data_IF_281173686336
#
_entry.id   IF_281173686336
#
_cell.length_a   1.000
_cell.length_b   1.000
_cell.length_c   1.000
_cell.angle_alpha   90.00
_cell.angle_beta   90.00
_cell.angle_gamma   90.00
#
_symmetry.space_group_name_H-M   'P 1'
#
loop_
_entity.id
_entity.type
_entity.pdbx_description
1 polymer ?
#
# COMPACT_ATOMS: atom_id res chain seq x y z
N UNK A 1 24.59 -8.04 9.21
CA UNK A 1 24.97 -5.93 8.72
C UNK A 1 24.83 -5.38 10.12
N UNK A 2 25.40 -4.11 10.36
CA UNK A 2 25.23 -3.38 11.28
C UNK A 2 24.35 -2.77 11.16
N UNK A 3 22.83 -2.21 12.19
CA UNK A 3 22.02 -1.72 11.69
C UNK A 3 22.42 -0.23 11.37
N UNK A 4 21.83 0.77 10.40
CA UNK A 4 21.92 2.09 9.74
C UNK A 4 21.60 2.50 11.36
N UNK A 5 21.75 4.32 11.64
CA UNK A 5 21.41 4.60 12.55
C UNK A 5 19.78 5.23 12.51
N UNK A 6 19.25 4.62 11.37
CA UNK A 6 17.69 5.07 11.98
C UNK A 6 17.11 3.73 12.05
N UNK A 7 17.69 2.59 11.91
CA UNK A 7 17.21 1.37 12.42
C UNK A 7 17.40 1.00 13.76
N UNK A 8 19.06 1.07 14.38
CA UNK A 8 19.40 1.66 15.65
C UNK A 8 18.31 2.34 16.42
N UNK A 9 17.78 3.76 16.19
CA UNK A 9 17.01 4.15 16.60
C UNK A 9 15.70 4.04 16.65
N UNK A 10 15.18 2.83 16.08
CA UNK A 10 13.66 2.37 15.88
C UNK A 10 14.03 1.25 16.75
N UNK A 11 14.82 0.11 17.05
CA UNK A 11 15.30 -1.12 17.51
C UNK A 11 15.12 -0.28 19.29
N UNK A 12 15.77 0.51 19.54
CA UNK A 12 15.54 0.84 21.06
C UNK A 12 14.03 1.50 21.23
N UNK A 13 13.49 3.00 20.47
CA UNK A 13 12.40 3.23 21.00
C UNK A 13 10.89 3.26 20.40
N UNK A 14 11.21 1.93 19.38
CA UNK A 14 9.71 1.78 18.24
C UNK A 14 8.62 0.86 19.32
N UNK A 15 7.61 0.58 18.67
CA UNK A 15 6.77 -0.09 19.58
C UNK A 15 7.25 -1.84 18.95
N UNK A 16 6.93 -2.91 19.64
CA UNK A 16 7.21 -4.03 19.03
C UNK A 16 7.07 -4.35 17.76
N UNK A 17 5.89 -3.89 16.77
CA UNK A 17 5.50 -3.98 15.90
C UNK A 17 6.66 -3.23 15.05
N UNK A 18 6.94 -2.65 14.79
CA UNK A 18 8.07 -1.75 14.38
C UNK A 18 9.12 -2.31 14.54
N UNK A 19 9.98 -2.85 15.64
CA UNK A 19 10.91 -4.29 16.07
C UNK A 19 11.47 -5.03 15.49
N UNK A 20 9.86 -5.47 15.20
CA UNK A 20 9.57 -7.03 14.44
C UNK A 20 10.20 -6.67 13.29
N UNK A 21 9.58 -6.04 12.52
CA UNK A 21 9.52 -5.46 11.16
C UNK A 21 10.99 -4.98 10.91
N UNK A 22 11.56 -3.82 11.25
CA UNK A 22 12.74 -3.83 11.05
C UNK A 22 13.71 -4.92 11.36
N UNK A 23 13.91 -5.90 11.94
CA UNK A 23 14.62 -7.18 12.02
C UNK A 23 14.13 -8.17 10.70
N UNK A 24 13.18 -8.25 10.87
CA UNK A 24 12.96 -9.33 10.22
C UNK A 24 12.70 -8.56 8.16
N UNK A 25 11.92 -7.59 7.80
CA UNK A 25 12.23 -7.34 6.95
C UNK A 25 13.41 -6.41 6.11
N UNK A 26 13.87 -5.64 7.31
CA UNK A 26 15.27 -4.87 6.97
C UNK A 26 16.92 -5.28 7.12
N UNK A 27 16.81 -6.46 8.31
CA UNK A 27 17.41 -7.01 8.91
C UNK A 27 18.02 -8.28 8.31
N UNK A 28 16.93 -8.92 7.81
CA UNK A 28 16.48 -10.16 7.49
C UNK A 28 16.68 -11.49 8.07
N UNK A 29 16.44 -10.91 9.70
CA UNK A 29 16.05 -12.14 10.61
C UNK A 29 15.10 -13.15 10.36
N UNK A 30 15.41 -14.33 10.17
CA UNK A 30 14.52 -15.20 9.44
C UNK A 30 13.50 -14.90 10.85
N UNK A 31 11.96 -14.73 10.45
CA UNK A 31 11.06 -14.70 11.12
C UNK A 31 10.02 -16.22 11.91
N UNK A 32 11.14 -17.62 11.97
CA UNK A 32 11.43 -18.33 12.84
C UNK A 32 12.03 -18.36 13.82
N UNK A 33 13.09 -17.11 14.01
CA UNK A 33 14.30 -17.04 14.78
C UNK A 33 13.73 -17.18 16.42
N UNK A 34 14.51 -17.98 17.26
CA UNK A 34 13.80 -18.00 19.07
C UNK A 34 13.88 -16.41 19.49
N UNK A 35 15.05 -15.64 18.65
CA UNK A 35 15.07 -14.46 19.37
C UNK A 35 13.92 -13.41 19.39
N UNK A 36 13.13 -13.66 18.43
CA UNK A 36 12.15 -12.53 17.85
C UNK A 36 10.78 -13.54 18.62
N UNK A 37 10.63 -14.81 19.42
CA UNK A 37 9.39 -14.61 20.31
C UNK A 37 9.23 -14.03 21.10
N UNK A 38 10.02 -13.01 22.14
CA UNK A 38 9.24 -11.98 23.11
C UNK A 38 8.02 -10.78 22.13
N UNK A 39 9.39 -10.49 20.87
CA UNK A 39 8.71 -9.34 20.41
C UNK A 39 7.01 -10.00 19.62
N UNK A 40 7.02 -11.19 19.24
CA UNK A 40 5.82 -12.15 18.22
C UNK A 40 5.00 -11.80 19.39
N UNK A 41 4.79 -12.02 20.50
CA UNK A 41 4.14 -12.15 22.02
C UNK A 41 3.96 -10.86 22.48
N UNK A 42 4.52 -9.67 22.34
CA UNK A 42 4.28 -8.34 22.92
C UNK A 42 3.40 -7.64 21.58
N UNK A 43 3.51 -7.97 20.17
CA UNK A 43 2.92 -7.69 19.17
C UNK A 43 1.21 -7.94 19.67
N UNK A 44 1.20 -9.49 19.92
CA UNK A 44 -0.51 -10.22 20.25
C UNK A 44 -0.65 -9.29 21.43
N UNK A 45 0.11 -9.05 22.40
CA UNK A 45 -0.88 -8.27 23.30
C UNK A 45 -0.71 -6.55 23.60
N UNK A 46 -0.68 -6.09 21.77
CA UNK A 46 -0.68 -4.49 21.48
C UNK A 46 -2.64 -4.67 21.66
N UNK A 47 -3.38 -3.31 22.09
CA UNK A 47 -4.32 -3.19 22.32
C UNK A 47 -5.39 -3.07 20.78
N UNK A 48 -4.75 -2.91 20.23
CA UNK A 48 -5.63 -2.19 18.51
C UNK A 48 -5.12 -4.50 18.10
N UNK A 49 -4.20 -4.59 17.91
CA UNK A 49 -4.11 -6.00 17.49
C UNK A 49 -5.05 -7.36 18.49
N UNK A 50 -5.28 -7.04 19.63
CA UNK A 50 -6.48 -7.73 20.51
C UNK A 50 -8.01 -7.32 19.85
N UNK A 51 -7.86 -5.57 19.92
CA UNK A 51 -9.38 -5.80 19.42
C UNK A 51 -9.48 -6.46 18.12
N UNK A 52 -8.69 -6.32 17.24
CA UNK A 52 -8.83 -6.64 15.85
C UNK A 52 -9.32 -8.54 15.95
N UNK A 53 -8.16 -9.35 16.13
CA UNK A 53 -8.72 -10.84 16.18
C UNK A 53 -10.07 -11.23 17.13
N UNK A 54 -9.85 -10.13 17.87
CA UNK A 54 -11.54 -10.41 18.80
C UNK A 54 -12.79 -10.14 18.23
N UNK A 55 -12.45 -9.10 16.97
CA UNK A 55 -14.03 -9.46 15.98
C UNK A 55 -13.61 -10.58 14.91
N UNK A 56 -13.10 -11.57 14.54
CA UNK A 56 -13.14 -12.37 14.03
C UNK A 56 -14.51 -13.28 14.45
N UNK A 57 -15.18 -13.43 13.08
CA UNK A 57 -16.18 -14.36 13.18
C UNK A 57 -15.43 -15.95 13.63
N UNK A 58 -16.49 -16.69 13.92
CA UNK A 58 -16.19 -18.22 14.05
C UNK A 58 -15.99 -18.96 12.59
N UNK A 59 -16.36 -18.13 10.95
CA UNK A 59 -16.45 -18.58 10.00
C UNK A 59 -14.52 -17.99 9.60
N UNK A 60 -14.16 -17.06 10.45
CA UNK A 60 -12.64 -16.77 10.19
C UNK A 60 -13.12 -15.27 9.18
N UNK A 61 -14.43 -14.81 9.15
CA UNK A 61 -14.59 -13.34 8.46
C UNK A 61 -14.32 -11.98 9.59
N UNK A 62 -13.62 -10.77 9.31
CA UNK A 62 -13.60 -10.08 10.10
C UNK A 62 -14.38 -8.75 9.72
N UNK A 63 -15.28 -8.25 10.37
CA UNK A 63 -16.54 -7.50 10.50
C UNK A 63 -17.84 -7.49 10.07
N UNK A 64 -18.62 -6.64 9.21
CA UNK A 64 -19.62 -6.96 8.29
C UNK A 64 -19.39 -6.87 6.89
N UNK A 65 -18.30 -5.61 6.39
CA UNK A 65 -17.90 -5.46 5.05
C UNK A 65 -16.76 -6.34 4.69
N UNK A 66 -16.69 -6.81 3.68
CA UNK A 66 -15.30 -6.86 2.77
C UNK A 66 -14.46 -5.70 2.57
N UNK A 67 -15.18 -4.25 2.32
CA UNK A 67 -13.88 -3.12 1.82
C UNK A 67 -14.60 -2.00 2.52
N UNK A 68 -13.83 -0.70 3.39
CA UNK A 68 -14.14 0.02 3.62
C UNK A 68 -13.36 0.62 5.08
N UNK A 69 -13.69 1.13 5.81
CA UNK A 69 -12.98 1.99 6.94
C UNK A 69 -12.74 0.35 7.95
N UNK A 70 -13.81 -0.37 8.59
CA UNK A 70 -13.79 -1.55 9.18
C UNK A 70 -14.52 -2.66 8.46
N UNK A 71 -13.42 -3.29 8.05
CA UNK A 71 -13.79 -4.08 7.09
C UNK A 71 -12.71 -5.21 7.32
N UNK A 72 -13.03 -6.71 6.53
CA UNK A 72 -12.36 -7.72 6.37
C UNK A 72 -11.19 -7.03 5.78
N UNK A 73 -11.04 -6.70 4.96
CA UNK A 73 -9.58 -6.03 4.01
C UNK A 73 -8.84 -5.50 4.99
N UNK A 74 -9.54 -4.47 5.59
CA UNK A 74 -8.77 -3.33 6.59
C UNK A 74 -8.43 -3.55 7.27
N UNK A 75 -9.24 -4.67 8.18
CA UNK A 75 -8.19 -5.47 9.48
C UNK A 75 -7.54 -6.84 9.13
N UNK A 76 -7.53 -7.04 7.86
CA UNK A 76 -6.46 -8.64 7.72
C UNK A 76 -5.07 -7.79 7.26
N UNK A 77 -5.40 -6.67 6.36
CA UNK A 77 -4.07 -5.42 6.11
C UNK A 77 -3.22 -5.19 7.24
N UNK A 78 -4.32 -4.24 8.42
CA UNK A 78 -3.56 -3.98 9.40
C UNK A 78 -2.81 -5.15 10.67
N UNK A 79 -3.33 -6.42 10.56
CA UNK A 79 -2.84 -7.62 11.29
C UNK A 79 -1.24 -7.66 10.88
N UNK A 80 -1.87 -7.78 9.19
CA UNK A 80 -0.36 -8.29 8.36
C UNK A 80 0.83 -6.39 8.99
N UNK A 81 0.50 -5.73 8.74
CA UNK A 81 1.10 -4.56 9.05
C UNK A 81 1.91 -4.62 10.67
N UNK A 82 0.75 -4.65 11.28
CA UNK A 82 1.32 -4.62 12.95
C UNK A 82 2.46 -5.84 13.06
N UNK A 83 2.68 -6.82 12.27
CA UNK A 83 3.52 -8.01 12.03
C UNK A 83 3.31 -9.30 12.86
N UNK A 84 1.63 -9.36 12.45
CA UNK A 84 1.15 -10.88 12.80
C UNK A 84 1.88 -11.86 11.63
N UNK A 85 1.83 -12.89 12.00
CA UNK A 85 2.28 -14.05 10.41
C UNK A 85 1.05 -14.57 9.56
N UNK A 86 1.61 -14.67 8.38
CA UNK A 86 0.53 -14.74 7.47
C UNK A 86 0.19 -16.18 7.61
N UNK A 87 1.33 -17.03 7.99
CA UNK A 87 0.73 -18.49 8.78
C UNK A 87 0.44 -18.38 10.16
N UNK A 88 0.03 -17.71 10.96
CA UNK A 88 -0.59 -17.61 12.07
C UNK A 88 -2.23 -17.84 12.04
N UNK A 89 -2.84 -18.94 12.68
CA UNK A 89 -4.22 -19.45 12.35
C UNK A 89 -5.26 -18.02 12.26
N UNK A 90 -5.23 -17.09 12.90
CA UNK A 90 -6.28 -16.00 12.60
C UNK A 90 -6.26 -15.52 11.11
N UNK A 91 -5.08 -15.41 10.36
CA UNK A 91 -4.58 -14.89 9.12
C UNK A 91 -5.14 -16.26 8.38
N UNK A 92 -4.60 -16.99 8.34
CA UNK A 92 -5.15 -18.49 7.60
C UNK A 92 -6.87 -18.32 7.28
N UNK A 93 -7.18 -18.28 8.53
CA UNK A 93 -9.48 -18.14 8.65
C UNK A 93 -9.47 -17.57 8.18
N UNK A 94 -9.02 -16.10 7.87
CA UNK A 94 -9.34 -14.91 7.12
C UNK A 94 -9.38 -15.11 5.68
N UNK A 95 -8.11 -15.30 5.33
CA UNK A 95 -8.14 -16.01 4.21
C UNK A 95 -8.77 -17.19 3.44
N UNK A 96 -9.48 -18.71 4.20
CA UNK A 96 -9.84 -19.13 3.96
C UNK A 96 -11.17 -18.62 3.98
N UNK A 97 -11.62 -17.72 4.42
CA UNK A 97 -13.51 -17.23 4.56
C UNK A 97 -13.48 -16.48 2.91
N UNK A 98 -12.23 -15.70 2.81
CA UNK A 98 -12.20 -15.13 1.29
C UNK A 98 -11.95 -15.90 0.49
N UNK A 99 -12.05 -17.06 0.48
CA UNK A 99 -11.90 -18.14 -0.52
C UNK A 99 -12.96 -19.14 -0.66
N UNK A 100 -13.43 -18.99 0.55
CA UNK A 100 -14.87 -19.91 0.82
C UNK A 100 -16.15 -18.82 0.20
N UNK A 101 -15.72 -17.56 0.37
CA UNK A 101 -17.53 -17.15 0.83
C UNK A 101 -16.47 -15.79 -0.51
N UNK A 102 -16.81 -16.20 -1.59
CA UNK A 102 -16.95 -14.87 -2.80
C UNK A 102 -17.44 -14.23 -2.82
N UNK A 103 -18.66 -14.55 -2.98
CA UNK A 103 -19.73 -13.74 -2.79
C UNK A 103 -20.25 -12.87 -2.11
N UNK A 104 -19.50 -12.70 -0.59
CA UNK A 104 -19.29 -11.62 0.78
C UNK A 104 -18.46 -10.01 0.07
N UNK A 105 -17.69 -10.58 -0.71
CA UNK A 105 -16.56 -9.49 -1.58
C UNK A 105 -17.52 -8.62 -1.90
N UNK A 106 -18.56 -7.98 -2.48
CA UNK A 106 -19.53 -7.57 -2.75
C UNK A 106 -20.17 -6.88 -2.00
N UNK A 107 -19.64 -6.95 0.17
CA UNK A 107 -20.20 -5.96 0.78
C UNK A 107 -18.76 -4.80 0.78
N UNK A 108 -19.54 -3.30 1.34
CA UNK A 108 -19.02 -2.43 1.06
C UNK A 108 -18.91 -1.55 -0.32
N UNK A 109 -18.96 -2.51 -0.83
CA UNK A 109 -18.55 -1.92 -2.14
C UNK A 109 -19.68 -1.92 -3.45
N UNK A 110 -20.58 -2.92 -3.09
CA UNK A 110 -22.32 -3.28 -3.77
C UNK A 110 -21.70 -3.46 -5.53
N UNK A 111 -22.53 -2.69 -6.41
CA UNK A 111 -22.41 -2.44 -7.56
C UNK A 111 -21.16 -1.64 -8.07
N UNK A 112 -20.83 -0.85 -7.34
CA UNK A 112 -19.46 -0.18 -8.00
C UNK A 112 -18.82 -1.12 -8.13
N UNK A 113 -17.87 -2.30 -7.17
CA UNK A 113 -16.87 -2.79 -7.42
C UNK A 113 -17.16 -3.83 -8.83
N UNK A 114 -17.76 -4.61 -9.13
CA UNK A 114 -18.25 -5.10 -10.30
C UNK A 114 -18.12 -3.81 -11.72
N UNK A 115 -18.97 -2.97 -11.77
CA UNK A 115 -18.68 -1.82 -12.44
C UNK A 115 -17.40 -1.45 -12.90
N UNK A 116 -16.23 -1.41 -11.40
CA UNK A 116 -14.77 -1.18 -11.74
C UNK A 116 -13.97 -1.88 -12.14
N UNK A 117 -14.35 -3.34 -12.08
CA UNK A 117 -13.94 -4.78 -12.30
C UNK A 117 -14.56 -4.73 -14.24
N UNK A 118 -15.48 -4.11 -14.52
CA UNK A 118 -16.03 -3.92 -16.15
C UNK A 118 -14.93 -2.93 -16.97
N UNK A 119 -14.63 -1.98 -15.81
CA UNK A 119 -13.93 -1.13 -16.68
C UNK A 119 -11.93 -1.31 -16.50
N UNK A 120 -12.08 -2.21 -16.15
CA UNK A 120 -10.42 -2.50 -15.63
C UNK A 120 -9.82 -1.08 -14.48
N UNK A 121 -10.47 -0.83 -14.12
CA UNK A 121 -10.51 0.18 -12.66
C UNK A 121 -9.85 -0.36 -11.53
N UNK A 122 -9.98 -1.46 -11.16
CA UNK A 122 -9.63 -1.79 -9.74
C UNK A 122 -10.76 -2.24 -8.77
N UNK A 123 -11.28 -3.23 -9.52
CA UNK A 123 -12.73 -3.30 -8.29
C UNK A 123 -12.94 -4.42 -7.39
N UNK A 124 -13.82 -5.13 -7.11
CA UNK A 124 -14.05 -6.38 -6.25
C UNK A 124 -12.98 -7.35 -5.98
N UNK A 125 -12.59 -7.26 -7.30
CA UNK A 125 -11.18 -8.62 -7.63
C UNK A 125 -9.84 -8.00 -7.55
N UNK A 126 -9.79 -7.34 -8.27
CA UNK A 126 -8.79 -6.62 -7.31
C UNK A 126 -7.84 -6.58 -6.14
N UNK A 127 -9.33 -6.08 -5.53
CA UNK A 127 -9.22 -6.11 -3.93
C UNK A 127 -8.66 -6.65 -3.37
N UNK A 128 -9.79 -8.03 -3.76
CA UNK A 128 -9.63 -9.14 -2.98
C UNK A 128 -8.09 -9.70 -3.31
N UNK A 129 -7.73 -10.16 -5.09
CA UNK A 129 -6.16 -10.42 -4.84
C UNK A 129 -5.42 -9.45 -4.49
N UNK A 130 -5.91 -8.80 -3.92
CA UNK A 130 -4.44 -7.67 -3.17
C UNK A 130 -4.50 -8.04 -1.91
N UNK A 131 -5.26 -8.31 -1.33
CA UNK A 131 -5.50 -8.78 -0.26
C UNK A 131 -4.59 -10.08 0.31
N UNK A 132 -5.29 -11.01 -0.70
CA UNK A 132 -4.33 -12.69 -0.66
C UNK A 132 -2.97 -12.52 -0.72
N UNK A 133 -2.53 -11.91 -2.00
CA UNK A 133 -0.89 -11.61 -2.45
C UNK A 133 -0.64 -11.05 -1.22
N UNK A 134 -1.27 -9.92 -0.23
CA UNK A 134 -0.56 -9.92 1.01
C UNK A 134 -0.87 -10.62 2.23
N UNK A 135 -1.32 -11.58 1.72
CA UNK A 135 -1.07 -12.84 3.01
C UNK A 135 -0.20 -13.94 2.46
N UNK A 136 0.52 -14.00 1.52
CA UNK A 136 1.64 -15.09 0.94
C UNK A 136 0.69 -16.05 -0.36
N UNK A 137 -0.27 -15.89 -1.25
CA UNK A 137 -1.49 -16.26 -1.77
C UNK A 137 -1.39 -15.79 -3.31
N UNK A 138 0.13 -15.83 -3.77
CA UNK A 138 0.25 -15.28 -4.98
C UNK A 138 -0.25 -16.05 -5.63
N UNK A 139 0.25 -17.48 -5.99
CA UNK A 139 -0.01 -18.40 -6.89
C UNK A 139 -1.01 -18.88 -7.20
N UNK A 140 -2.39 -18.40 -6.47
CA UNK A 140 -3.90 -18.77 -6.73
C UNK A 140 -4.20 -17.90 -8.36
N UNK A 141 -4.93 -18.52 -9.11
CA UNK A 141 -5.03 -18.28 -10.51
C UNK A 141 -5.75 -16.50 -10.67
N UNK A 142 -6.66 -16.41 -9.88
CA UNK A 142 -7.25 -15.37 -10.18
C UNK A 142 -6.44 -13.97 -9.13
N UNK A 143 -5.62 -14.28 -8.62
CA UNK A 143 -4.96 -13.23 -8.25
C UNK A 143 -3.18 -13.10 -9.42
N UNK A 144 -2.89 -14.32 -9.85
CA UNK A 144 -1.86 -14.18 -11.34
C UNK A 144 -3.01 -13.19 -12.06
N UNK A 145 -4.05 -13.43 -12.60
CA UNK A 145 -4.88 -12.75 -13.86
C UNK A 145 -5.19 -11.22 -13.15
N UNK A 146 -5.30 -10.84 -12.08
CA UNK A 146 -4.96 -9.27 -11.41
C UNK A 146 -3.51 -9.03 -11.62
N UNK A 147 -2.65 -9.88 -11.62
CA UNK A 147 -1.38 -9.57 -11.31
C UNK A 147 -1.33 -8.69 -12.87
N UNK A 148 -1.81 -9.87 -14.44
CA UNK A 148 -1.60 -9.23 -15.75
C UNK A 148 -2.32 -8.27 -15.44
N UNK A 149 -3.71 -7.96 -15.35
CA UNK A 149 -4.51 -7.00 -15.82
C UNK A 149 -3.79 -5.55 -14.83
N UNK A 150 -3.11 -5.55 -13.57
CA UNK A 150 -2.37 -4.29 -12.59
C UNK A 150 -1.21 -4.06 -13.87
N UNK A 151 -0.55 -4.73 -14.74
CA UNK A 151 0.59 -4.83 -15.60
C UNK A 151 0.22 -3.63 -16.57
N UNK A 152 -1.23 -4.59 -17.25
CA UNK A 152 -1.81 -3.61 -18.89
C UNK A 152 -2.49 -2.73 -18.15
N UNK A 153 -3.14 -2.22 -17.22
CA UNK A 153 -3.13 -0.81 -16.56
C UNK A 153 -2.10 0.11 -16.78
N UNK A 154 -0.74 0.12 -16.11
CA UNK A 154 0.57 0.41 -16.34
C UNK A 154 1.27 1.19 -17.71
N UNK A 155 0.51 -0.51 -18.62
CA UNK A 155 1.40 -0.63 -19.78
C UNK A 155 0.64 0.99 -20.49
N UNK A 156 -0.87 1.14 -20.00
CA UNK A 156 -1.61 1.50 -20.88
C UNK A 156 -1.11 3.49 -21.13
N UNK A 157 -1.02 3.58 -19.92
CA UNK A 157 -0.26 4.65 -19.71
C UNK A 157 1.04 5.36 -20.85
N UNK A 158 1.72 4.43 -21.07
CA UNK A 158 2.97 4.80 -22.08
C UNK A 158 1.81 5.23 -23.60
N UNK A 159 0.64 4.89 -23.91
CA UNK A 159 0.61 5.21 -25.11
C UNK A 159 -0.21 6.72 -24.66
N UNK A 160 -0.19 7.50 -23.53
CA UNK A 160 -1.00 8.58 -23.51
C UNK A 160 -0.14 9.83 -23.02
N UNK A 161 -0.43 10.81 -24.72
CA UNK A 161 0.50 11.83 -24.56
C UNK A 161 -0.02 13.08 -23.53
N UNK A 162 -1.39 13.29 -23.40
CA UNK A 162 -1.76 13.88 -22.57
C UNK A 162 -2.80 13.26 -21.90
N UNK A 163 -3.57 13.52 -20.17
CA UNK A 163 -4.45 13.16 -19.25
C UNK A 163 -5.72 13.48 -19.71
N UNK A 164 -5.93 14.88 -20.94
CA UNK A 164 -7.40 15.27 -21.42
C UNK A 164 -7.68 14.02 -22.59
N UNK A 165 -6.49 13.38 -23.26
CA UNK A 165 -6.59 12.28 -24.52
C UNK A 165 -7.58 11.08 -23.78
N UNK A 166 -7.43 10.92 -22.37
CA UNK A 166 -7.94 9.78 -22.06
C UNK A 166 -9.41 9.87 -21.33
N UNK A 167 -9.19 11.34 -21.48
CA UNK A 167 -10.61 11.67 -20.38
C UNK A 167 -11.76 12.36 -21.08
N UNK A 168 -13.24 12.88 -20.74
CA UNK A 168 -13.85 13.04 -21.61
C UNK A 168 -14.84 14.08 -20.76
N UNK A 169 -16.04 15.06 -20.72
CA UNK A 169 -16.41 15.66 -19.61
C UNK A 169 -17.98 15.23 -19.54
N UNK A 170 -18.71 14.24 -18.95
CA UNK A 170 -20.00 13.85 -18.88
C UNK A 170 -20.47 14.55 -17.59
N UNK A 171 -21.60 15.09 -17.73
CA UNK A 171 -22.89 15.66 -16.98
C UNK A 171 -22.08 16.64 -16.00
N UNK A 172 -21.17 17.35 -16.09
CA UNK A 172 -20.31 18.53 -15.61
C UNK A 172 -18.66 17.46 -14.87
N UNK A 173 -18.45 16.35 -15.52
CA UNK A 173 -17.38 15.62 -14.56
C UNK A 173 -16.66 15.17 -15.27
N UNK A 174 -15.33 15.32 -14.97
CA UNK A 174 -14.30 14.30 -15.80
C UNK A 174 -14.27 12.96 -15.34
N UNK A 175 -14.44 12.27 -16.92
CA UNK A 175 -14.61 10.57 -16.64
C UNK A 175 -13.51 9.90 -17.78
N UNK A 176 -13.07 9.01 -17.41
CA UNK A 176 -12.19 7.93 -17.94
C UNK A 176 -13.11 7.77 -20.07
N UNK A 177 -12.32 7.74 -20.63
CA UNK A 177 -13.35 7.58 -21.79
C UNK A 177 -13.80 5.52 -22.08
N UNK A 178 -14.05 5.66 -22.46
CA UNK A 178 -14.69 3.87 -22.99
C UNK A 178 -13.40 3.30 -23.32
N UNK A 179 -13.11 2.27 -22.48
CA UNK A 179 -11.75 1.02 -23.01
C UNK A 179 -10.73 1.73 -22.51
N UNK A 180 -10.82 2.63 -21.87
CA UNK A 180 -9.17 2.98 -21.75
C UNK A 180 -9.17 2.56 -20.15
N UNK A 181 -8.16 1.85 -20.17
CA UNK A 181 -7.38 1.10 -18.58
C UNK A 181 -6.81 1.99 -18.00
N UNK A 182 -6.61 2.40 -16.97
CA UNK A 182 -5.90 3.34 -15.76
C UNK A 182 -5.48 2.61 -14.79
N UNK A 183 -4.22 2.89 -14.27
CA UNK A 183 -4.22 2.37 -13.22
C UNK A 183 -4.51 3.31 -11.86
N UNK A 184 -4.96 2.29 -10.78
CA UNK A 184 -4.97 2.71 -9.73
C UNK A 184 -4.57 2.39 -8.62
N UNK A 185 -4.48 2.63 -7.38
CA UNK A 185 -3.45 2.27 -5.89
C UNK A 185 -3.65 1.07 -5.90
N UNK A 186 -4.81 0.44 -6.00
CA UNK A 186 -5.35 -1.57 -6.22
C UNK A 186 -3.83 -2.29 -6.68
N UNK A 187 -3.93 -1.42 -8.19
CA UNK A 187 -2.94 -2.10 -9.20
C UNK A 187 -1.43 -1.98 -8.53
N UNK A 188 -1.03 -0.78 -8.30
CA UNK A 188 0.58 -0.77 -7.06
C UNK A 188 0.66 -1.48 -6.41
N UNK A 189 -0.50 -2.03 -4.77
CA UNK A 189 -0.52 -2.38 -4.23
C UNK A 189 -0.52 -4.20 -4.53
N UNK A 190 -1.21 -4.71 -5.52
CA UNK A 190 -0.94 -5.54 -5.45
C UNK A 190 0.27 -6.45 -6.71
N UNK A 191 1.11 -5.24 -7.14
CA UNK A 191 2.24 -5.06 -7.79
C UNK A 191 3.46 -5.20 -6.58
N UNK A 192 3.57 -4.67 -5.95
CA UNK A 192 4.18 -4.50 -4.50
C UNK A 192 4.03 -5.47 -3.75
N UNK A 193 3.09 -6.08 -3.67
CA UNK A 193 3.06 -7.86 -3.09
C UNK A 193 3.25 -9.34 -3.58
N UNK A 194 3.64 -8.57 -4.74
CA UNK A 194 3.83 -10.07 -5.73
C UNK A 194 5.28 -9.79 -6.20
N UNK A 195 5.37 -10.86 -6.14
CA UNK A 195 7.16 -11.61 -7.17
C UNK A 195 7.14 -12.13 -8.55
N UNK A 196 6.10 -12.91 -8.85
CA UNK A 196 5.83 -13.53 -10.63
C UNK A 196 6.03 -12.83 -11.43
N UNK A 197 5.65 -11.70 -11.21
CA UNK A 197 5.58 -10.35 -12.44
C UNK A 197 6.84 -9.79 -12.90
N UNK A 198 7.85 -9.80 -11.96
CA UNK A 198 9.33 -9.31 -11.73
C UNK A 198 10.42 -9.69 -12.50
N UNK A 199 10.14 -9.73 -13.92
CA UNK A 199 10.66 -10.00 -15.43
C UNK A 199 11.46 -9.10 -15.37
N UNK A 200 12.59 -8.77 -16.19
CA UNK A 200 13.54 -7.42 -16.84
C UNK A 200 12.91 -6.50 -17.45
N UNK A 201 11.97 -6.88 -18.14
CA UNK A 201 10.60 -6.98 -19.30
C UNK A 201 9.65 -6.07 -18.36
N UNK A 202 8.92 -6.41 -17.63
CA UNK A 202 7.76 -6.04 -16.94
C UNK A 202 8.26 -4.99 -15.96
N UNK A 203 9.37 -5.09 -15.21
CA UNK A 203 10.30 -3.96 -14.30
C UNK A 203 10.43 -2.83 -15.42
N UNK A 204 11.56 -2.71 -17.14
CA UNK A 204 11.43 -2.03 -17.26
C UNK A 204 9.55 -0.93 -17.60
N UNK A 205 8.87 -1.96 -18.17
CA UNK A 205 7.91 -1.56 -18.38
C UNK A 205 7.11 -0.21 -17.44
N UNK A 206 7.40 -1.42 -15.89
CA UNK A 206 6.44 -0.26 -15.13
C UNK A 206 7.28 0.91 -14.88
N UNK A 207 8.75 0.97 -14.72
CA UNK A 207 9.69 1.79 -14.55
C UNK A 207 9.13 3.40 -15.83
N UNK A 208 9.25 2.96 -17.03
CA UNK A 208 8.50 3.35 -17.90
C UNK A 208 7.41 4.35 -17.51
N UNK A 209 6.49 3.53 -17.29
CA UNK A 209 5.08 3.84 -16.86
C UNK A 209 5.02 4.99 -16.16
N UNK A 210 5.73 4.68 -14.75
CA UNK A 210 5.58 5.25 -13.61
C UNK A 210 6.54 6.66 -13.68
N UNK A 211 7.45 6.80 -15.02
CA UNK A 211 8.14 8.39 -15.24
C UNK A 211 6.93 8.38 -16.39
N UNK A 212 6.65 8.06 -16.83
CA UNK A 212 5.36 8.83 -18.12
C UNK A 212 4.19 9.55 -17.43
N UNK A 213 3.20 8.98 -15.47
CA UNK A 213 2.87 9.29 -15.03
C UNK A 213 3.12 10.49 -14.14
N UNK A 214 4.68 10.62 -14.07
CA UNK A 214 5.14 11.74 -13.13
C UNK A 214 5.37 12.61 -14.20
N UNK A 215 5.26 12.30 -15.46
CA UNK A 215 5.19 13.85 -16.62
C UNK A 215 3.95 14.17 -17.08
N UNK A 216 3.10 13.58 -16.32
CA UNK A 216 1.57 13.96 -16.69
C UNK A 216 1.07 14.47 -14.87
N UNK A 217 1.67 14.25 -14.39
CA UNK A 217 1.06 14.91 -13.21
C UNK A 217 1.43 15.99 -13.00
N UNK A 218 0.59 17.02 -12.29
CA UNK A 218 -0.32 16.43 -11.09
C UNK A 218 -1.69 15.82 -12.01
N UNK A 219 -2.36 15.11 -12.16
CA UNK A 219 -3.48 14.22 -12.32
C UNK A 219 -4.57 14.99 -11.88
N UNK A 220 -5.83 15.63 -12.62
CA UNK A 220 -6.77 16.30 -11.84
C UNK A 220 -8.02 15.39 -11.62
N UNK A 221 -8.89 15.15 -10.83
CA UNK A 221 -9.98 14.08 -10.69
C UNK A 221 -10.37 13.32 -11.77
N UNK A 222 -11.04 12.50 -11.52
CA UNK A 222 -11.59 11.86 -12.83
C UNK A 222 -12.25 10.35 -12.38
N UNK A 223 -13.40 10.20 -12.35
CA UNK A 223 -14.45 8.84 -12.87
C UNK A 223 -14.20 7.96 -13.51
N UNK A 224 -14.71 6.48 -13.33
CA UNK A 224 -15.13 5.75 -14.25
C UNK A 224 -16.67 6.04 -14.55
N UNK A 225 -16.81 5.75 -15.86
CA UNK A 225 -18.65 5.85 -16.50
C UNK A 225 -19.09 4.52 -16.76
N UNK A 226 -20.12 3.59 -16.55
CA UNK A 226 -20.53 2.45 -16.91
C UNK A 226 -22.26 2.38 -16.74
N UNK A 227 -22.88 2.06 -17.48
CA UNK A 227 -24.41 2.21 -17.27
C UNK A 227 -25.23 3.55 -16.75
N UNK A 228 -24.87 4.12 -17.54
CA UNK A 228 -25.37 5.74 -16.96
C UNK A 228 -25.15 5.86 -15.46
N UNK A 229 -24.08 5.31 -15.20
CA UNK A 229 -23.15 5.35 -13.40
C UNK A 229 -22.03 6.03 -13.60
N UNK A 230 -21.87 6.99 -12.73
CA UNK A 230 -20.27 7.51 -12.22
C UNK A 230 -19.89 6.45 -11.15
N UNK A 231 -18.34 5.82 -11.67
CA UNK A 231 -18.08 5.16 -10.01
C UNK A 231 -16.45 5.44 -9.98
N UNK A 232 -16.43 6.06 -8.70
CA UNK A 232 -14.82 6.86 -8.25
C UNK A 232 -13.96 5.83 -8.40
N UNK A 233 -12.69 5.63 -9.20
CA UNK A 233 -11.95 4.90 -9.52
C UNK A 233 -11.33 5.04 -7.51
N UNK A 234 -9.85 3.91 -7.15
CA UNK A 234 -9.46 4.05 -6.37
C UNK A 234 -8.17 4.72 -6.97
N UNK A 235 -8.01 6.28 -7.26
CA UNK A 235 -7.14 7.20 -7.54
C UNK A 235 -6.48 7.81 -6.15
N UNK A 236 -6.95 7.41 -5.29
CA UNK A 236 -6.12 7.65 -4.24
C UNK A 236 -4.69 7.95 -3.68
N UNK A 237 -3.74 8.42 -3.52
CA UNK A 237 -2.63 8.71 -3.57
C UNK A 237 -1.65 8.56 -5.53
N UNK A 238 -2.88 8.69 -5.91
CA UNK A 238 -2.42 8.42 -8.24
C UNK A 238 -2.37 9.22 -8.44
N UNK A 239 -2.73 10.98 -7.80
CA UNK A 239 -2.65 11.91 -8.74
C UNK A 239 -1.53 13.22 -9.01
N UNK A 240 -0.31 12.70 -8.13
CA UNK A 240 0.79 13.39 -8.14
C UNK A 240 2.23 12.46 -8.16
N UNK A 241 2.72 12.21 -9.01
CA UNK A 241 3.96 11.31 -8.93
C UNK A 241 5.27 11.88 -8.57
N UNK A 242 5.13 13.37 -9.17
CA UNK A 242 6.27 14.32 -9.25
C UNK A 242 6.65 15.36 -8.07
N UNK A 243 5.55 15.20 -6.53
CA UNK A 243 5.62 16.49 -6.17
C UNK A 243 7.34 16.61 -5.55
N UNK A 244 7.34 17.92 -5.13
CA UNK A 244 8.19 18.65 -4.67
C UNK A 244 8.20 18.39 -2.85
N UNK A 245 9.34 17.05 -2.00
CA UNK A 245 9.14 16.91 -0.67
C UNK A 245 8.73 18.35 0.51
N UNK A 246 9.28 19.26 -0.32
CA UNK A 246 9.40 20.69 0.61
C UNK A 246 8.21 21.74 0.63
N UNK A 247 7.52 20.97 -0.12
CA UNK A 247 5.67 22.03 -0.37
C UNK A 247 4.86 20.60 0.25
N UNK A 248 4.94 19.74 0.63
CA UNK A 248 3.81 18.58 1.06
C UNK A 248 3.75 18.78 2.06
N UNK A 249 1.96 19.41 2.35
CA UNK A 249 1.68 19.33 3.50
C UNK A 249 1.39 17.96 4.36
N UNK A 250 0.70 18.08 5.61
CA UNK A 250 0.50 16.53 5.80
C UNK A 250 0.11 15.53 5.23
N UNK A 251 -1.48 15.67 4.39
CA UNK A 251 -1.88 14.92 3.64
C UNK A 251 -1.11 14.48 2.63
N UNK A 252 -0.11 15.55 2.08
CA UNK A 252 0.68 15.38 0.79
C UNK A 252 1.86 14.51 1.26
N UNK A 253 2.22 14.30 3.03
CA UNK A 253 3.43 13.53 2.83
C UNK A 253 2.99 12.20 3.33
N UNK A 254 1.75 11.91 3.82
CA UNK A 254 1.14 10.98 4.12
C UNK A 254 1.00 9.94 2.47
N UNK A 255 0.15 10.21 1.66
CA UNK A 255 0.26 10.23 0.79
C UNK A 255 1.83 10.02 -0.14
N UNK A 256 2.41 10.56 -0.24
CA UNK A 256 3.97 10.62 -1.01
C UNK A 256 4.98 9.07 -0.49
N UNK A 257 4.63 8.90 1.45
CA UNK A 257 5.22 7.91 1.56
C UNK A 257 4.55 6.37 1.66
N UNK A 258 3.26 6.39 1.61
CA UNK A 258 2.36 5.31 1.57
C UNK A 258 2.86 4.89 0.18
N UNK A 259 2.33 5.86 -1.12
CA UNK A 259 2.78 5.67 -2.64
C UNK A 259 4.34 5.04 -2.68
N UNK A 260 5.29 5.88 -2.36
CA UNK A 260 6.55 5.71 -2.40
C UNK A 260 7.52 4.56 -1.62
N UNK A 261 6.98 3.91 -0.59
CA UNK A 261 7.04 2.57 -0.07
C UNK A 261 6.59 1.65 -1.14
N UNK A 262 5.54 1.66 -1.75
CA UNK A 262 4.47 0.77 -2.81
C UNK A 262 5.76 0.62 -3.76
N UNK A 263 5.59 1.94 -4.41
CA UNK A 263 6.81 1.85 -5.33
C UNK A 263 8.15 1.10 -5.98
N UNK A 264 8.73 1.39 -3.93
CA UNK A 264 10.27 0.98 -3.60
C UNK A 264 9.56 -0.36 -4.12
N UNK A 265 8.94 -1.34 -3.08
CA UNK A 265 8.76 -2.48 -3.01
C UNK A 265 8.40 -3.38 -4.97
N UNK A 266 8.20 -2.72 -5.21
CA UNK A 266 7.92 -3.10 -6.68
C UNK A 266 9.88 -3.85 -7.32
N UNK A 267 10.55 -2.94 -6.67
CA UNK A 267 11.96 -2.95 -7.12
C UNK A 267 12.09 -2.22 -8.23
N UNK A 268 11.50 -1.02 -8.98
CA UNK A 268 11.30 -0.30 -10.14
C UNK A 268 12.38 0.98 -9.46
N UNK A 269 12.53 1.22 -8.29
CA UNK A 269 13.47 2.66 -8.29
C UNK A 269 14.66 2.76 -8.60
N UNK A 270 15.51 1.75 -8.60
CA UNK A 270 16.79 1.94 -9.42
C UNK A 270 16.58 2.56 -10.94
N UNK A 271 15.66 2.03 -11.55
CA UNK A 271 15.40 2.57 -13.24
C UNK A 271 14.25 3.59 -13.20
N UNK A 272 14.09 4.54 -12.37
CA UNK A 272 12.95 5.56 -12.40
C UNK A 272 13.50 6.83 -11.56
N UNK A 273 14.43 7.58 -12.49
CA UNK A 273 15.16 8.68 -12.10
C UNK A 273 14.59 10.15 -11.30
N UNK A 274 13.04 9.82 -11.49
CA UNK A 274 12.31 10.61 -10.30
C UNK A 274 12.21 10.45 -8.97
N UNK A 275 11.69 8.98 -9.03
CA UNK A 275 11.78 8.81 -7.47
C UNK A 275 13.45 8.38 -6.76
N UNK A 276 14.59 8.37 -7.70
CA UNK A 276 15.65 8.40 -7.05
C UNK A 276 16.01 9.79 -6.48
N UNK A 277 15.02 10.87 -7.17
CA UNK A 277 15.84 12.06 -6.47
C UNK A 277 15.15 12.55 -5.25
N UNK A 278 13.70 12.32 -5.66
CA UNK A 278 13.01 12.02 -4.25
C UNK A 278 13.85 11.24 -3.03
N UNK A 279 13.87 9.93 -3.41
CA UNK A 279 14.55 8.94 -2.38
C UNK A 279 15.73 9.75 -1.84
N UNK A 280 16.53 10.15 -2.63
CA UNK A 280 18.26 10.98 -2.69
C UNK A 280 17.49 11.98 -1.35
N UNK A 281 16.51 12.61 -1.56
CA UNK A 281 16.08 13.92 -0.43
C UNK A 281 16.02 13.32 0.80
N UNK A 282 14.84 12.45 0.72
CA UNK A 282 14.40 11.49 1.94
C UNK A 282 15.43 11.09 2.61
N UNK A 283 16.88 10.86 2.21
CA UNK A 283 18.18 10.71 2.90
C UNK A 283 18.97 11.43 3.20
N UNK A 284 18.59 12.29 2.70
CA UNK A 284 19.35 14.23 2.98
C UNK A 284 18.88 13.82 4.99
N UNK A 285 17.52 14.01 4.48
CA UNK A 285 16.44 14.70 5.50
C UNK A 285 17.08 13.39 7.34
N UNK A 286 17.43 12.67 6.85
CA UNK A 286 17.60 11.30 7.79
C UNK A 286 19.03 11.59 8.03
N UNK A 287 19.97 12.12 7.44
CA UNK A 287 21.35 12.50 7.40
C UNK A 287 21.48 13.61 8.46
N UNK A 288 20.79 14.71 8.18
CA UNK A 288 20.75 15.71 8.71
C UNK A 288 20.59 16.00 10.10
N UNK A 289 19.59 14.42 10.60
CA UNK A 289 18.85 14.30 11.59
C UNK A 289 19.34 12.96 12.62
N UNK A 290 20.29 12.24 12.56
CA UNK A 290 20.74 11.33 12.96
C UNK A 290 19.82 9.95 12.52
N UNK A 291 20.01 10.03 11.49
CA UNK A 291 18.57 8.92 10.82
C UNK A 291 17.06 8.96 11.21
N UNK A 292 17.05 10.21 12.12
CA UNK A 292 15.21 10.40 12.30
C UNK A 292 14.70 11.34 11.40
N UNK A 293 13.41 11.19 11.18
CA UNK A 293 12.77 11.77 10.23
C UNK A 293 11.59 12.53 10.83
N UNK A 294 12.61 13.81 11.56
CA UNK A 294 11.30 14.70 12.06
C UNK A 294 10.45 15.60 10.92
N UNK A 295 9.43 15.57 11.17
CA UNK A 295 8.37 16.10 10.49
C UNK A 295 7.49 16.08 11.61
N UNK A 296 6.72 17.50 11.71
CA UNK A 296 5.51 17.75 12.49
C UNK A 296 4.21 17.76 11.79
N UNK A 297 4.00 16.71 11.58
CA UNK A 297 2.78 16.23 10.85
C UNK A 297 2.03 16.27 11.90
N UNK A 298 0.34 16.30 11.35
CA UNK A 298 -1.09 16.39 11.67
C UNK A 298 -1.82 16.19 10.98
N UNK A 299 -2.60 14.75 10.68
CA UNK A 299 -3.45 14.62 10.27
C UNK A 299 -3.79 12.94 9.60
N UNK A 300 -5.81 12.91 9.99
CA UNK A 300 -6.53 11.82 10.56
C UNK A 300 -5.90 10.48 9.96
N UNK A 301 -5.37 11.08 8.41
CA UNK A 301 -4.82 9.80 7.07
C UNK A 301 -3.69 9.06 7.74
N UNK A 302 -3.03 9.43 9.03
CA UNK A 302 -1.80 8.63 9.58
C UNK A 302 -2.24 7.71 10.73
N UNK A 303 -3.15 7.85 11.24
CA UNK A 303 -3.94 7.13 12.47
C UNK A 303 -5.36 6.54 12.16
N UNK A 304 -5.65 6.70 11.33
CA UNK A 304 -6.91 6.17 10.77
C UNK A 304 -6.77 5.33 10.00
N UNK A 305 -7.02 3.98 10.02
CA UNK A 305 -6.64 2.94 9.48
C UNK A 305 -7.54 2.66 8.43
N UNK A 306 -7.67 2.30 6.90
CA UNK A 306 -9.26 2.48 5.91
C UNK A 306 -8.50 1.15 5.16
N UNK A 307 -9.49 1.10 4.10
CA UNK A 307 -8.93 0.71 3.06
C UNK A 307 -7.92 1.39 2.09
N UNK A 308 -7.81 2.48 2.51
CA UNK A 308 -7.11 3.46 1.20
C UNK A 308 -5.75 4.38 2.29
N UNK A 309 -6.12 4.18 3.48
CA UNK A 309 -5.18 5.04 4.83
C UNK A 309 -4.28 3.93 5.93
N UNK A 310 -3.80 5.16 6.69
CA UNK A 310 -3.10 4.28 7.92
C UNK A 310 -1.57 4.06 7.57
N UNK A 311 -0.82 4.68 8.25
CA UNK A 311 0.56 4.14 7.85
C UNK A 311 1.25 3.78 9.90
N UNK A 312 0.51 4.37 10.48
CA UNK A 312 0.55 4.09 12.05
C UNK A 312 0.50 3.22 12.44
N UNK A 313 1.58 2.45 13.02
CA UNK A 313 1.56 1.49 14.35
C UNK A 313 1.64 1.84 15.61
N UNK A 314 2.67 2.84 15.87
CA UNK A 314 2.71 3.49 17.39
C UNK A 314 1.08 3.45 17.91
N UNK A 315 0.56 3.41 19.17
CA UNK A 315 -0.21 3.64 19.56
C UNK A 315 -1.16 5.03 19.95
N UNK A 316 0.13 6.00 20.18
CA UNK A 316 -0.49 7.48 20.59
C UNK A 316 0.53 8.48 19.73
N UNK A 317 -0.11 9.22 18.20
CA UNK A 317 0.51 9.71 17.46
C UNK A 317 0.34 11.26 18.37
N UNK A 318 -0.10 11.55 19.46
CA UNK A 318 0.57 12.71 20.13
C UNK A 318 1.66 12.93 20.36
N UNK A 319 2.14 12.04 20.90
CA UNK A 319 3.15 11.94 21.18
C UNK A 319 4.59 12.08 20.20
N UNK A 320 5.74 12.73 19.74
CA UNK A 320 6.50 13.56 18.94
C UNK A 320 7.49 12.09 18.87
N UNK A 321 8.23 11.28 19.64
CA UNK A 321 8.59 10.07 19.59
C UNK A 321 8.41 9.02 19.17
N UNK A 322 6.53 8.79 19.15
CA UNK A 322 6.25 7.98 18.36
C UNK A 322 5.67 7.94 17.37
N UNK A 323 5.29 9.33 17.08
CA UNK A 323 5.14 9.94 15.27
C UNK A 323 6.80 9.87 14.72
N UNK A 324 7.31 10.22 14.83
CA UNK A 324 8.54 9.83 14.60
C UNK A 324 9.64 8.72 14.41
N UNK A 325 8.89 7.38 15.72
CA UNK A 325 9.14 6.15 15.38
C UNK A 325 8.54 5.59 14.08
N UNK A 326 7.06 6.57 13.97
CA UNK A 326 6.55 5.67 13.07
C UNK A 326 7.06 6.07 11.31
N UNK A 327 7.42 7.47 11.64
CA UNK A 327 8.02 8.28 9.97
C UNK A 327 8.86 7.40 9.56
N UNK A 328 10.31 7.62 10.60
CA UNK A 328 11.21 6.69 10.52
C UNK A 328 11.23 5.63 10.07
N UNK A 329 10.21 4.84 10.26
CA UNK A 329 9.78 3.44 9.90
C UNK A 329 9.65 3.44 8.42
N UNK A 330 8.72 4.02 7.96
CA UNK A 330 8.24 4.17 6.70
C UNK A 330 9.28 4.46 5.89
N UNK A 331 10.51 5.76 6.27
CA UNK A 331 11.42 5.81 5.43
C UNK A 331 12.64 4.88 5.28
N UNK A 332 12.93 4.02 6.67
CA UNK A 332 13.39 2.64 6.56
C UNK A 332 13.39 1.66 5.85
N UNK A 333 11.54 1.36 5.60
CA UNK A 333 11.44 0.52 4.54
C UNK A 333 11.35 0.92 2.69
N UNK A 334 11.18 2.21 2.88
CA UNK A 334 11.17 3.15 1.59
C UNK A 334 13.11 2.89 1.17
N UNK A 335 14.17 2.88 2.45
CA UNK A 335 15.11 2.89 1.49
C UNK A 335 15.63 1.77 1.26
N UNK A 336 15.28 0.44 2.35
CA UNK A 336 15.54 -0.68 2.10
C UNK A 336 14.96 -1.22 0.85
N UNK A 337 13.71 -1.45 0.36
CA UNK A 337 13.12 -1.73 -0.49
C UNK A 337 13.54 -0.43 -2.05
N UNK A 338 14.37 0.17 -1.79
CA UNK A 338 14.91 0.87 -3.04
C UNK A 338 16.36 0.24 -3.00
N UNK A 339 16.96 -0.79 -2.20
CA UNK A 339 18.02 -0.62 -2.29
C UNK A 339 19.44 -0.12 -1.97
N UNK A 340 18.98 1.13 -0.81
CA UNK A 340 20.21 2.46 -0.66
C UNK A 340 20.36 1.79 0.69
N UNK A 341 20.27 0.67 1.31
CA UNK A 341 20.88 0.50 2.81
C UNK A 341 22.25 0.12 3.21
#
# INVERSE_FOLDING_TARGET
MKPSPASDFLLHSACPSIQYRVLTECLQISPGDPSLSQLKTDIEEISIVRGLLAQQAGDGWFAEDFHGAVSHESCLRRLLEMGISAQSRPIQAAVDALLSFPERCDRGMGKAGRLLDELHLGGTRLIRATVLAAAGHEDLAEVQEQVQEALLGFAAVLNVPSFEEVCEIRQGQRVLRSGQAWPGLYHLRLLAFTQSWRSSENQKLLASSFEHLARLSPLPDYNGYAHGQRVAPASFCMHDFAPGLDTLNAAGWMQWLLRTELIARTGILPFTPIYQRQVSQLQKMLASSNGILHLPLSHPYFTHWSAYTGLALEADWHSPLRRECDLTFRAVLINHYAGLQ
#
